data_IF_529288182518
#
_entry.id   IF_529288182518
#
_cell.length_a   1.000
_cell.length_b   1.000
_cell.length_c   1.000
_cell.angle_alpha   90.00
_cell.angle_beta   90.00
_cell.angle_gamma   90.00
#
_symmetry.space_group_name_H-M   'P 1'
#
loop_
_entity.id
_entity.type
_entity.pdbx_description
1 polymer ?
#
# COMPACT_ATOMS: atom_id res chain seq x y z
N UNK A 1 -27.22 1.99 -1.24
CA UNK A 1 -27.02 1.16 -0.88
C UNK A 1 -26.06 0.99 -1.98
N UNK A 2 -26.62 0.64 -3.47
CA UNK A 2 -26.05 -0.28 -4.14
C UNK A 2 -24.49 1.05 -4.67
N UNK A 3 -24.88 2.14 -4.49
CA UNK A 3 -23.56 2.90 -5.03
C UNK A 3 -22.42 3.40 -4.48
N UNK A 4 -22.86 2.96 -3.14
CA UNK A 4 -21.62 2.67 -1.94
C UNK A 4 -20.76 1.65 -1.83
N UNK A 5 -21.43 0.52 -2.82
CA UNK A 5 -21.01 -0.71 -2.60
C UNK A 5 -19.85 -1.15 -4.15
N UNK A 6 -20.47 -0.36 -4.82
CA UNK A 6 -20.32 0.13 -5.85
C UNK A 6 -18.45 1.07 -6.25
N UNK A 7 -18.63 2.35 -5.10
CA UNK A 7 -17.49 2.76 -4.29
C UNK A 7 -16.26 2.16 -4.06
N UNK A 8 -16.90 1.21 -2.59
CA UNK A 8 -16.22 0.34 -1.92
C UNK A 8 -15.07 -0.56 -3.24
N UNK A 9 -15.65 -1.15 -3.91
CA UNK A 9 -15.46 -2.26 -4.78
C UNK A 9 -14.46 -1.44 -5.69
N UNK A 10 -14.42 0.10 -6.22
CA UNK A 10 -13.60 0.42 -6.99
C UNK A 10 -12.05 0.88 -6.66
N UNK A 11 -12.35 1.29 -5.15
CA UNK A 11 -11.63 1.62 -4.07
C UNK A 11 -10.14 0.35 -3.94
N UNK A 12 -11.43 -1.16 -3.58
CA UNK A 12 -9.87 -2.54 -4.01
C UNK A 12 -9.28 -2.77 -5.10
N UNK A 13 -10.47 -2.26 -6.15
CA UNK A 13 -9.24 -2.54 -7.32
C UNK A 13 -8.66 -2.01 -8.13
N UNK A 14 -8.92 -0.54 -7.84
CA UNK A 14 -7.71 0.48 -7.54
C UNK A 14 -6.62 0.39 -7.22
N UNK A 15 -6.38 -0.27 -5.50
CA UNK A 15 -5.45 -0.28 -5.19
C UNK A 15 -4.75 -1.24 -5.63
N UNK A 16 -5.33 -2.83 -5.59
CA UNK A 16 -4.83 -3.71 -6.32
C UNK A 16 -4.08 -3.73 -7.52
N UNK A 17 -4.74 -3.23 -8.22
CA UNK A 17 -3.97 -2.45 -9.72
C UNK A 17 -2.50 -1.51 -9.22
N UNK A 18 -2.57 -0.76 -8.55
CA UNK A 18 -1.21 -0.51 -8.23
C UNK A 18 -0.56 -0.62 -7.43
N UNK A 19 -0.70 -1.58 -6.86
CA UNK A 19 0.12 -2.38 -6.00
C UNK A 19 0.87 -3.81 -6.53
N UNK A 20 -0.20 -4.16 -7.71
CA UNK A 20 0.13 -4.99 -8.85
C UNK A 20 1.13 -4.25 -9.66
N UNK A 21 1.76 -2.87 -10.34
CA UNK A 21 2.26 -2.22 -10.68
C UNK A 21 3.30 -2.18 -9.94
N UNK A 22 3.63 -2.09 -8.57
CA UNK A 22 4.68 -1.66 -7.87
C UNK A 22 5.30 -2.71 -7.99
N UNK A 23 4.73 -4.12 -7.50
CA UNK A 23 4.63 -5.49 -7.70
C UNK A 23 6.06 -5.75 -9.39
N UNK A 24 5.35 -5.59 -10.20
CA UNK A 24 5.84 -5.93 -11.66
C UNK A 24 7.40 -4.85 -11.89
N UNK A 25 7.10 -3.79 -11.14
CA UNK A 25 8.52 -2.77 -11.61
C UNK A 25 9.31 -3.27 -10.09
N UNK A 26 8.95 -3.19 -9.42
CA UNK A 26 10.00 -3.98 -8.13
C UNK A 26 10.68 -5.42 -8.49
N UNK A 27 9.63 -6.27 -9.12
CA UNK A 27 10.29 -7.17 -9.96
C UNK A 27 11.11 -7.48 -11.19
N UNK A 28 10.83 -6.25 -12.17
CA UNK A 28 11.62 -6.28 -12.89
C UNK A 28 12.99 -5.73 -12.60
N UNK A 29 12.95 -4.49 -11.56
CA UNK A 29 14.36 -4.01 -11.00
C UNK A 29 15.40 -5.00 -10.27
N UNK A 30 14.44 -6.16 -9.76
CA UNK A 30 15.87 -7.58 -9.48
C UNK A 30 15.87 -7.99 -10.27
N UNK A 31 15.08 -8.47 -11.63
CA UNK A 31 15.85 -9.45 -12.74
C UNK A 31 16.57 -8.55 -13.71
N UNK A 32 16.30 -7.80 -14.12
CA UNK A 32 16.55 -6.47 -15.38
C UNK A 32 17.68 -5.93 -15.10
N UNK A 33 17.50 -5.29 -13.83
CA UNK A 33 18.05 -4.23 -12.91
C UNK A 33 17.47 -2.88 -13.86
N UNK A 34 16.38 -3.08 -14.19
CA UNK A 34 15.49 -1.90 -14.95
C UNK A 34 14.41 -1.45 -14.08
N UNK A 35 14.18 -0.25 -14.15
CA UNK A 35 12.85 0.24 -13.25
C UNK A 35 12.28 1.12 -13.81
N UNK A 36 10.57 1.55 -14.21
CA UNK A 36 10.34 2.53 -14.79
C UNK A 36 10.18 4.09 -13.57
N UNK A 37 10.13 3.53 -11.84
CA UNK A 37 10.11 4.21 -11.33
C UNK A 37 11.20 4.67 -10.44
N UNK A 38 12.37 4.17 -11.08
CA UNK A 38 14.06 4.80 -10.27
C UNK A 38 15.20 4.49 -11.79
N UNK A 39 15.64 5.62 -11.62
CA UNK A 39 16.66 5.96 -12.43
C UNK A 39 18.08 5.39 -12.13
N UNK A 40 17.99 5.00 -10.57
CA UNK A 40 19.55 4.28 -10.48
C UNK A 40 19.37 3.37 -9.60
N UNK A 41 19.14 1.90 -10.20
CA UNK A 41 18.55 0.42 -9.81
C UNK A 41 20.05 0.11 -9.84
N UNK A 42 20.51 -0.63 -7.80
CA UNK A 42 22.09 -0.68 -7.43
C UNK A 42 21.71 -2.15 -7.60
N UNK A 43 22.60 -2.87 -8.08
CA UNK A 43 23.21 -4.44 -8.32
C UNK A 43 23.72 -4.71 -7.23
N UNK A 44 23.47 -4.28 -6.31
CA UNK A 44 23.79 -4.62 -4.91
C UNK A 44 23.15 -5.79 -4.17
N UNK A 45 23.61 -7.17 -3.67
CA UNK A 45 22.90 -8.21 -2.70
C UNK A 45 21.34 -6.94 -2.12
N UNK A 46 22.39 -6.37 -1.01
CA UNK A 46 21.41 -5.80 -0.09
C UNK A 46 20.41 -4.73 -0.50
N UNK A 47 20.47 -4.03 -1.81
CA UNK A 47 19.38 -3.61 -2.79
C UNK A 47 18.12 -4.69 -3.46
N UNK A 48 18.57 -5.70 -3.96
CA UNK A 48 17.52 -7.24 -4.35
C UNK A 48 16.87 -7.06 -3.51
N UNK A 49 17.65 -7.82 -1.94
CA UNK A 49 16.83 -8.13 -0.61
C UNK A 49 16.31 -7.18 -0.40
N UNK A 50 16.50 -5.83 -0.27
CA UNK A 50 15.14 -5.04 0.16
C UNK A 50 14.31 -4.77 -0.77
N UNK A 51 14.37 -4.56 -2.18
CA UNK A 51 13.17 -4.64 -3.28
C UNK A 51 13.00 -5.71 -3.49
N UNK A 52 13.15 -6.99 -3.30
CA UNK A 52 12.35 -8.31 -2.82
C UNK A 52 11.50 -8.48 -1.93
N UNK A 53 11.97 -7.97 -0.78
CA UNK A 53 10.95 -7.96 0.37
C UNK A 53 9.87 -7.66 -0.08
N UNK A 54 9.88 -6.03 -0.15
CA UNK A 54 9.05 -4.68 -0.98
C UNK A 54 8.41 -5.55 -1.91
N UNK A 55 8.86 -5.83 -3.04
CA UNK A 55 8.38 -6.59 -4.35
C UNK A 55 6.90 -7.63 -3.71
N UNK A 56 7.71 -8.83 -2.58
CA UNK A 56 6.49 -9.86 -1.86
C UNK A 56 5.22 -9.62 -1.25
N UNK A 57 5.53 -8.20 -0.35
CA UNK A 57 4.38 -7.37 0.50
C UNK A 57 3.87 -6.32 -0.61
N UNK A 58 4.28 -6.10 -1.49
CA UNK A 58 2.99 -5.48 -2.58
C UNK A 58 1.90 -6.41 -3.47
N UNK A 59 3.15 -7.94 -3.68
CA UNK A 59 2.29 -8.91 -3.88
C UNK A 59 1.00 -9.50 -3.12
N UNK A 60 1.44 -9.50 -1.79
CA UNK A 60 0.76 -9.82 -0.76
C UNK A 60 -0.23 -8.77 -0.26
N UNK A 61 -0.39 -7.61 -0.77
CA UNK A 61 -1.27 -7.01 -0.25
C UNK A 61 -2.10 -6.79 -1.45
N UNK A 62 -1.71 -6.85 -3.07
CA UNK A 62 -2.53 -7.03 -3.83
C UNK A 62 -3.63 -8.69 -3.59
N UNK A 63 -3.13 -9.34 -3.15
CA UNK A 63 -3.98 -10.34 -3.09
C UNK A 63 -5.04 -10.61 -1.91
N UNK A 64 -4.82 -9.65 -0.88
CA UNK A 64 -5.55 -9.25 0.16
C UNK A 64 -6.47 -8.05 0.04
N UNK A 65 -6.34 -7.26 -1.07
CA UNK A 65 -7.26 -6.52 -1.93
C UNK A 65 -8.33 -7.29 -2.49
N UNK A 66 -7.63 -7.99 -3.68
CA UNK A 66 -8.55 -9.26 -3.95
C UNK A 66 -9.34 -9.76 -3.23
N UNK A 67 -8.74 -10.30 -2.56
CA UNK A 67 -9.97 -11.30 -1.35
C UNK A 67 -10.61 -10.56 -0.63
N UNK A 68 -10.36 -9.33 -0.40
CA UNK A 68 -11.32 -8.37 0.57
C UNK A 68 -12.39 -7.84 -0.40
N UNK A 69 -12.44 -7.58 -1.55
CA UNK A 69 -13.28 -7.26 -2.31
C UNK A 69 -14.66 -8.84 -2.08
N UNK A 70 -14.16 -9.58 -1.66
CA UNK A 70 -15.39 -10.69 -1.70
C UNK A 70 -16.37 -10.05 -0.77
N UNK A 71 -16.19 -9.89 0.40
CA UNK A 71 -16.64 -9.96 1.70
C UNK A 71 -15.94 -8.30 2.20
N UNK A 72 -16.39 -7.15 1.53
CA UNK A 72 -15.73 -5.95 1.76
C UNK A 72 -15.62 -5.46 3.40
N UNK A 73 -17.22 -5.62 3.65
CA UNK A 73 -17.33 -5.00 4.96
C UNK A 73 -17.54 -5.72 6.74
N UNK A 74 -17.62 -7.29 6.29
CA UNK A 74 -17.13 -7.80 7.44
C UNK A 74 -15.50 -8.54 7.46
N UNK A 75 -14.39 -7.87 6.02
CA UNK A 75 -13.19 -8.45 6.34
C UNK A 75 -12.26 -6.87 6.57
N UNK A 76 -13.15 -5.91 6.95
CA UNK A 76 -12.48 -4.35 7.03
C UNK A 76 -11.10 -4.78 7.89
N UNK A 77 -11.69 -5.44 9.11
CA UNK A 77 -10.44 -5.69 10.12
C UNK A 77 -9.19 -5.80 10.34
N UNK A 78 -9.53 -6.96 8.96
CA UNK A 78 -8.17 -7.68 8.40
C UNK A 78 -7.09 -6.57 8.20
N UNK A 79 -8.09 -5.58 6.89
CA UNK A 79 -7.50 -4.36 5.92
C UNK A 79 -6.45 -3.72 6.86
N UNK A 80 -7.03 -2.92 7.68
CA UNK A 80 -6.84 -1.70 8.78
C UNK A 80 -5.50 -2.19 9.93
N UNK A 81 -5.20 -3.68 10.42
CA UNK A 81 -4.71 -4.34 10.84
C UNK A 81 -3.48 -4.54 10.19
N UNK A 82 -3.73 -4.68 8.95
CA UNK A 82 -2.17 -5.27 7.86
C UNK A 82 -1.94 -3.51 7.47
N UNK A 83 -3.07 -2.87 6.98
CA UNK A 83 -2.25 -1.69 6.29
C UNK A 83 -1.56 -0.72 7.05
N UNK A 84 -2.51 -0.25 8.51
CA UNK A 84 -1.83 0.76 9.33
C UNK A 84 -0.65 0.71 10.17
N UNK A 85 -0.25 -0.66 10.47
CA UNK A 85 1.25 -0.58 10.67
C UNK A 85 2.05 -0.16 9.91
N UNK A 86 2.10 -1.01 8.46
CA UNK A 86 2.66 -1.08 7.74
C UNK A 86 2.90 0.29 7.21
N UNK A 87 1.91 1.34 7.03
CA UNK A 87 2.06 2.53 6.26
C UNK A 87 2.40 3.32 7.28
N UNK A 88 1.72 3.09 8.46
CA UNK A 88 2.60 4.11 10.06
C UNK A 88 4.45 3.70 10.07
N UNK A 89 4.74 2.54 10.34
CA UNK A 89 6.32 2.25 9.69
C UNK A 89 6.92 2.99 8.29
N UNK A 90 6.56 2.55 7.54
CA UNK A 90 6.83 3.12 6.40
C UNK A 90 6.85 4.81 6.20
N UNK A 91 5.95 5.29 6.90
CA UNK A 91 6.08 6.94 7.08
C UNK A 91 7.08 7.17 8.14
N UNK A 92 7.25 6.23 9.41
CA UNK A 92 8.22 6.40 10.74
C UNK A 92 9.13 6.94 9.98
N UNK A 93 9.57 5.84 9.12
CA UNK A 93 11.20 5.21 8.59
C UNK A 93 11.63 6.57 7.38
N UNK A 94 10.21 7.06 6.57
CA UNK A 94 9.87 8.23 5.85
C UNK A 94 10.60 9.51 6.52
N UNK A 95 10.03 9.62 7.39
CA UNK A 95 10.55 10.74 8.34
C UNK A 95 11.80 11.11 9.03
N UNK A 96 12.07 9.86 8.93
CA UNK A 96 13.73 9.79 10.04
C UNK A 96 14.73 9.89 8.56
N UNK A 97 14.61 9.33 7.80
CA UNK A 97 15.76 9.06 6.70
C UNK A 97 15.50 10.04 5.29
N UNK A 98 14.60 10.86 4.86
CA UNK A 98 14.18 11.38 3.78
C UNK A 98 14.00 12.86 4.28
N UNK A 99 14.55 13.70 3.26
CA UNK A 99 14.71 14.85 2.93
C UNK A 99 13.40 15.87 2.98
N UNK A 100 12.10 14.60 2.19
CA UNK A 100 11.03 15.14 2.01
C UNK A 100 9.97 15.05 3.06
N UNK A 101 10.21 14.90 4.68
CA UNK A 101 9.26 14.07 5.83
C UNK A 101 8.68 15.06 5.98
N UNK A 102 8.08 16.31 5.20
CA UNK A 102 6.61 16.89 5.13
C UNK A 102 5.54 16.28 4.39
N UNK A 103 5.86 15.60 3.12
CA UNK A 103 4.99 14.73 2.40
C UNK A 103 4.27 13.63 2.99
N UNK A 104 4.68 13.45 4.06
CA UNK A 104 5.37 11.83 4.74
C UNK A 104 4.45 12.23 6.39
N UNK A 105 4.33 13.34 6.98
CA UNK A 105 3.67 13.93 7.43
C UNK A 105 2.07 13.95 7.34
N UNK A 106 1.96 14.72 6.27
CA UNK A 106 0.67 15.23 5.37
C UNK A 106 -0.06 13.88 5.25
N UNK A 107 0.56 12.68 4.59
CA UNK A 107 -0.03 11.63 4.14
C UNK A 107 -0.63 10.91 5.55
N UNK A 108 0.43 11.08 6.75
CA UNK A 108 0.12 10.32 7.80
C UNK A 108 -0.79 10.83 8.62
N UNK A 109 -1.42 12.22 8.21
CA UNK A 109 -2.61 12.88 8.58
C UNK A 109 -4.24 12.54 8.32
N UNK A 110 -3.67 12.66 6.79
CA UNK A 110 -4.80 12.23 5.66
C UNK A 110 -5.11 10.43 6.22
N UNK A 111 -4.47 9.90 6.70
CA UNK A 111 -4.76 8.24 6.74
C UNK A 111 -5.07 8.49 7.88
N UNK A 112 -4.70 9.27 9.01
CA UNK A 112 -5.97 8.93 10.62
C UNK A 112 -7.21 9.55 10.07
N UNK A 113 -7.21 10.80 9.39
CA UNK A 113 -8.37 11.33 8.74
C UNK A 113 -9.28 10.54 8.41
N UNK A 114 -8.96 9.56 7.70
CA UNK A 114 -9.32 8.53 6.61
C UNK A 114 -10.13 7.48 7.39
N UNK A 115 -8.92 6.99 8.42
CA UNK A 115 -9.70 5.81 9.52
C UNK A 115 -10.72 6.53 10.90
N UNK A 116 -10.27 7.88 11.42
CA UNK A 116 -11.63 8.57 11.99
C UNK A 116 -12.96 8.21 11.08
N UNK A 117 -13.00 8.38 9.83
CA UNK A 117 -14.15 8.40 9.00
C UNK A 117 -14.68 7.37 8.69
N UNK A 118 -13.84 6.31 8.74
CA UNK A 118 -14.52 5.18 8.37
C UNK A 118 -14.72 4.05 9.60
N UNK A 119 -14.35 4.62 10.54
CA UNK A 119 -14.84 4.25 12.07
C UNK A 119 -16.24 5.49 12.09
N UNK A 120 -16.62 6.19 11.92
CA UNK A 120 -17.60 6.41 12.08
C UNK A 120 -19.07 6.25 11.45
N UNK A 121 -18.71 5.79 9.84
CA UNK A 121 -19.87 4.83 8.84
C UNK A 121 -20.14 3.61 9.59
N UNK A 122 -19.18 2.84 10.63
CA UNK A 122 -19.51 1.90 11.21
C UNK A 122 -20.77 1.68 12.63
N UNK A 123 -21.09 3.40 12.57
CA UNK A 123 -22.09 3.47 13.99
C UNK A 123 -23.86 3.96 13.57
N UNK A 124 -23.67 4.25 12.47
CA UNK A 124 -24.95 4.92 12.08
C UNK A 124 -25.57 3.55 10.91
#
# INVERSE_FOLDING_TARGET
MVRKIIFIRFTYWYGAILDLLVFLDMFISILFEFSVTMTNVSTDISYKYQTGTGAFLMLGWTILLIWADRNPIERKGVLLMTAIPVVVGIMVINILYTYFWFISVITMILFIIAYLLARSVDIS
#
